data_IF_278506813881
#
_entry.id   IF_278506813881
#
_cell.length_a   1.000
_cell.length_b   1.000
_cell.length_c   1.000
_cell.angle_alpha   90.00
_cell.angle_beta   90.00
_cell.angle_gamma   90.00
#
_symmetry.space_group_name_H-M   'P 1'
#
loop_
_entity.id
_entity.type
_entity.pdbx_description
1 polymer ?
#
# COMPACT_ATOMS: atom_id res chain seq x y z
N UNK A 1 -17.11 -1.38 -6.30
CA UNK A 1 -17.49 -2.16 -8.08
C UNK A 1 -16.04 -3.14 -8.50
N UNK A 2 -15.01 -2.11 -8.41
CA UNK A 2 -13.71 -2.54 -8.77
C UNK A 2 -13.26 -3.88 -8.40
N UNK A 3 -12.90 -3.75 -7.03
CA UNK A 3 -12.30 -4.42 -6.13
C UNK A 3 -12.92 -5.93 -5.93
N UNK A 4 -13.97 -6.42 -5.80
CA UNK A 4 -15.06 -6.98 -6.14
C UNK A 4 -14.97 -7.77 -7.52
N UNK A 5 -14.96 -6.97 -8.80
CA UNK A 5 -14.27 -7.52 -9.71
C UNK A 5 -13.28 -7.92 -9.94
N UNK A 6 -11.95 -7.22 -9.68
CA UNK A 6 -10.31 -8.05 -9.56
C UNK A 6 -10.25 -8.73 -8.72
N UNK A 7 -10.93 -9.39 -7.53
CA UNK A 7 -11.28 -10.64 -6.64
C UNK A 7 -11.59 -11.35 -7.44
N UNK A 8 -12.75 -11.25 -8.00
CA UNK A 8 -13.58 -12.21 -9.50
C UNK A 8 -12.14 -12.92 -10.30
N UNK A 9 -11.94 -12.03 -10.94
CA UNK A 9 -10.62 -12.44 -12.02
C UNK A 9 -9.50 -13.26 -11.81
N UNK A 10 -9.33 -12.59 -10.32
CA UNK A 10 -8.34 -12.98 -9.53
C UNK A 10 -8.80 -14.73 -9.22
N UNK A 11 -9.55 -14.75 -8.44
CA UNK A 11 -10.18 -15.96 -8.65
C UNK A 11 -9.94 -17.07 -9.89
N UNK A 12 -10.96 -16.35 -10.46
CA UNK A 12 -10.89 -17.71 -11.84
C UNK A 12 -9.19 -17.50 -12.48
N UNK A 13 -8.60 -17.10 -12.19
CA UNK A 13 -6.99 -17.22 -11.97
C UNK A 13 -6.30 -18.62 -11.38
N UNK A 14 -7.09 -19.09 -10.53
CA UNK A 14 -6.66 -19.80 -9.70
C UNK A 14 -5.97 -19.63 -8.34
N UNK A 15 -5.54 -17.63 -8.56
CA UNK A 15 -5.05 -17.21 -7.25
C UNK A 15 -5.67 -17.67 -5.83
N UNK A 16 -4.81 -17.95 -4.97
CA UNK A 16 -5.73 -18.27 -3.42
C UNK A 16 -6.08 -17.34 -2.04
N UNK A 17 -5.44 -16.17 -2.49
CA UNK A 17 -5.74 -14.72 -1.38
C UNK A 17 -5.35 -13.67 -2.50
N UNK A 18 -5.37 -12.40 -1.73
CA UNK A 18 -4.99 -11.18 -1.89
C UNK A 18 -4.27 -10.49 -0.52
N UNK A 19 -3.08 -9.80 -0.69
CA UNK A 19 -2.62 -9.37 0.28
C UNK A 19 -2.19 -7.81 -0.44
N UNK A 20 -2.86 -6.80 0.44
CA UNK A 20 -2.15 -5.24 0.74
C UNK A 20 -1.57 -4.58 1.37
N UNK A 21 -1.33 -3.56 1.47
CA UNK A 21 -1.44 -2.14 2.66
C UNK A 21 -2.47 -1.35 2.12
N UNK A 22 -3.64 -1.42 3.34
CA UNK A 22 -4.77 -1.07 3.09
C UNK A 22 -5.24 0.19 4.01
N UNK A 23 -6.61 0.53 4.15
CA UNK A 23 -6.84 1.73 5.06
C UNK A 23 -7.83 0.43 6.06
N UNK A 24 -6.76 0.56 7.75
CA UNK A 24 -8.02 -0.29 8.80
C UNK A 24 -9.49 -0.12 8.44
N UNK A 25 -10.13 0.65 8.75
CA UNK A 25 -11.65 1.16 8.29
C UNK A 25 -12.10 1.09 7.57
N UNK A 26 -11.66 -0.11 5.77
CA UNK A 26 -12.28 0.69 5.03
C UNK A 26 -12.47 -0.98 5.07
N UNK A 27 -10.83 -1.72 4.56
CA UNK A 27 -11.16 -3.24 3.72
C UNK A 27 -11.66 -4.36 4.61
N UNK A 28 -11.54 -4.24 6.35
CA UNK A 28 -12.59 -4.99 7.06
C UNK A 28 -14.00 -5.59 6.42
N UNK A 29 -14.59 -4.27 5.80
CA UNK A 29 -16.02 -4.04 5.59
C UNK A 29 -16.26 -5.05 4.08
N UNK A 30 -15.05 -5.54 3.60
CA UNK A 30 -15.53 -6.38 1.93
C UNK A 30 -14.74 -7.73 2.78
N UNK A 31 -14.05 -8.18 4.06
CA UNK A 31 -13.64 -9.40 4.47
C UNK A 31 -11.95 -9.32 4.47
N UNK A 32 -11.44 -8.59 4.34
CA UNK A 32 -10.05 -8.36 4.86
C UNK A 32 -10.08 -8.75 6.04
N UNK A 33 -8.89 -9.27 6.59
CA UNK A 33 -8.16 -9.09 8.00
C UNK A 33 -6.60 -9.38 7.95
N UNK A 34 -6.33 -8.43 9.06
CA UNK A 34 -4.81 -8.73 9.40
C UNK A 34 -4.41 -9.68 8.86
N UNK A 35 -2.71 -9.67 8.28
CA UNK A 35 -2.16 -10.76 7.74
C UNK A 35 -1.81 -11.84 9.39
N UNK A 36 -2.03 -11.60 10.26
CA UNK A 36 -1.85 -12.49 11.31
C UNK A 36 -2.65 -13.25 11.37
N UNK A 37 -3.61 -13.48 11.00
CA UNK A 37 -4.90 -14.37 10.73
C UNK A 37 -4.93 -15.58 9.69
N UNK A 38 -3.47 -15.12 8.43
CA UNK A 38 -2.85 -16.18 7.72
C UNK A 38 -1.63 -16.62 8.22
N UNK A 39 -1.37 -16.36 9.61
CA UNK A 39 0.25 -16.49 9.88
C UNK A 39 1.52 -15.85 8.92
N UNK A 40 0.48 -14.96 8.14
CA UNK A 40 1.29 -14.17 7.12
C UNK A 40 2.61 -12.85 7.90
N UNK A 41 3.63 -12.49 7.78
CA UNK A 41 4.24 -11.28 8.35
C UNK A 41 4.77 -10.66 7.25
N UNK A 42 5.36 -9.50 7.43
CA UNK A 42 6.45 -9.05 6.56
C UNK A 42 7.47 -9.46 6.31
N UNK A 43 8.56 -9.05 5.19
CA UNK A 43 9.72 -9.38 5.42
C UNK A 43 10.26 -9.38 6.81
N UNK A 44 10.21 -8.03 7.60
CA UNK A 44 10.85 -8.35 8.30
C UNK A 44 10.61 -8.72 9.60
N UNK A 45 9.13 -9.41 9.28
CA UNK A 45 8.40 -10.30 10.57
C UNK A 45 7.18 -9.46 11.42
N UNK A 46 7.08 -8.07 11.03
CA UNK A 46 5.79 -7.36 11.24
C UNK A 46 4.56 -7.51 10.88
N UNK A 47 3.82 -7.19 11.59
CA UNK A 47 2.44 -6.89 11.60
C UNK A 47 1.87 -5.54 12.17
N UNK A 48 0.51 -5.19 10.98
CA UNK A 48 0.23 -3.96 11.24
C UNK A 48 -1.57 -4.05 11.08
N UNK A 49 -2.40 -3.24 11.39
CA UNK A 49 -3.35 -2.68 10.85
C UNK A 49 -3.87 -2.69 9.37
N UNK A 50 -2.86 -1.87 9.02
CA UNK A 50 -3.12 -1.67 7.39
C UNK A 50 -2.44 -3.04 6.50
N UNK A 51 -1.65 -3.66 7.41
CA UNK A 51 -1.12 -4.90 6.54
C UNK A 51 -2.21 -6.49 6.31
N UNK A 52 -3.23 -6.03 5.45
CA UNK A 52 -3.79 -7.02 5.03
C UNK A 52 -4.31 -8.15 3.88
N UNK A 53 -4.71 -9.67 4.45
CA UNK A 53 -5.08 -10.20 3.57
C UNK A 53 -6.71 -10.97 3.42
N UNK A 54 -7.00 -11.10 2.13
CA UNK A 54 -8.34 -12.05 1.90
C UNK A 54 -7.91 -13.46 1.30
N UNK A 55 -8.81 -14.25 1.53
CA UNK A 55 -9.08 -15.77 0.92
C UNK A 55 -9.73 -15.48 -0.39
N UNK A 56 -9.56 -16.21 -1.61
CA UNK A 56 -10.46 -15.80 -2.52
C UNK A 56 -11.34 -17.10 -3.21
N UNK A 57 -11.63 -18.26 -2.28
CA UNK A 57 -11.96 -18.99 -2.07
C UNK A 57 -12.25 -19.27 -0.42
N UNK A 58 -12.83 -20.51 -0.11
CA UNK A 58 -12.51 -21.28 1.35
C UNK A 58 -11.84 -22.04 1.29
N UNK A 59 -11.12 -21.71 2.72
CA UNK A 59 -10.10 -22.17 3.12
C UNK A 59 -8.69 -22.09 2.36
N UNK A 60 -8.75 -21.01 1.11
CA UNK A 60 -8.05 -20.80 0.31
C UNK A 60 -6.44 -20.50 0.73
N UNK A 61 -6.36 -20.12 2.25
CA UNK A 61 -5.31 -19.34 2.84
C UNK A 61 -4.85 -20.49 3.51
N UNK A 62 -5.62 -21.51 3.82
CA UNK A 62 -5.08 -22.21 5.13
C UNK A 62 -3.80 -22.61 5.56
N UNK A 63 -3.40 -23.11 4.41
CA UNK A 63 -2.24 -23.97 4.08
C UNK A 63 -0.54 -23.05 3.79
N UNK A 64 -1.19 -21.29 3.37
CA UNK A 64 -0.05 -20.35 3.50
C UNK A 64 0.14 -19.73 4.65
N UNK A 65 1.54 -19.80 4.83
CA UNK A 65 2.12 -19.11 5.80
C UNK A 65 3.69 -18.62 5.52
N UNK A 66 3.84 -17.52 6.19
CA UNK A 66 5.44 -17.16 5.97
C UNK A 66 5.38 -15.39 5.86
N UNK A 67 6.61 -14.91 4.66
CA UNK A 67 6.88 -14.09 4.97
C UNK A 67 6.42 -13.13 3.45
N UNK A 68 5.68 -12.24 3.92
CA UNK A 68 5.51 -11.09 2.65
C UNK A 68 6.86 -10.72 1.91
N UNK A 69 6.65 -10.66 0.65
CA UNK A 69 7.96 -10.24 -0.20
C UNK A 69 7.02 -9.51 -1.25
N UNK A 70 7.67 -7.55 -1.04
CA UNK A 70 7.38 -7.17 -2.45
C UNK A 70 7.89 -7.20 -3.62
N UNK A 71 7.63 -6.63 -5.02
CA UNK A 71 7.94 -7.22 -6.04
C UNK A 71 9.29 -5.63 -5.84
N UNK A 72 10.67 -6.13 -6.15
CA UNK A 72 12.19 -5.63 -6.39
C UNK A 72 12.03 -4.68 -7.16
N UNK A 73 10.75 -4.22 -8.03
CA UNK A 73 9.96 -2.33 -8.57
C UNK A 73 10.03 -1.84 -7.82
N UNK A 74 9.10 -2.16 -6.65
CA UNK A 74 8.98 -1.19 -5.57
C UNK A 74 10.36 -0.45 -4.64
N UNK A 75 11.33 -1.63 -4.56
CA UNK A 75 12.40 -1.19 -4.03
C UNK A 75 13.22 0.07 -4.58
N UNK A 76 13.49 -0.49 -6.16
CA UNK A 76 14.49 0.46 -6.81
C UNK A 76 13.94 0.71 -8.07
N UNK A 77 12.84 1.89 -8.13
CA UNK A 77 12.51 3.07 -9.21
C UNK A 77 13.48 3.90 -8.97
N UNK A 78 14.15 4.21 -10.60
CA UNK A 78 15.09 5.10 -10.70
C UNK A 78 14.51 5.84 -11.23
N UNK A 79 14.55 7.21 -10.49
CA UNK A 79 13.84 8.98 -10.08
C UNK A 79 14.23 9.20 -11.54
N UNK A 80 14.69 9.16 -12.49
CA UNK A 80 14.76 9.71 -13.92
C UNK A 80 13.85 9.31 -14.59
N UNK A 81 13.91 8.23 -14.51
CA UNK A 81 12.82 7.08 -15.43
C UNK A 81 11.39 7.93 -15.01
N UNK A 82 11.05 7.32 -13.94
CA UNK A 82 9.61 8.34 -13.16
C UNK A 82 9.41 9.55 -13.52
N UNK A 83 10.49 10.75 -13.64
CA UNK A 83 10.50 11.76 -14.43
C UNK A 83 10.09 12.16 -15.64
N UNK A 84 10.93 11.45 -16.65
CA UNK A 84 10.84 11.21 -17.97
C UNK A 84 9.27 10.57 -17.91
N UNK A 85 8.92 9.33 -17.44
CA UNK A 85 7.38 9.11 -17.48
C UNK A 85 6.21 10.14 -17.22
N UNK A 86 6.51 10.64 -16.06
CA UNK A 86 5.64 12.03 -15.66
C UNK A 86 5.59 13.25 -16.50
N UNK A 87 6.68 13.66 -17.41
CA UNK A 87 6.46 14.05 -18.87
C UNK A 87 5.60 13.95 -19.28
N UNK A 88 5.47 12.83 -19.48
CA UNK A 88 4.09 12.25 -20.75
C UNK A 88 2.24 12.72 -20.34
N UNK A 89 2.47 13.31 -18.98
CA UNK A 89 1.20 13.33 -18.85
C UNK A 89 1.39 15.07 -18.27
N UNK A 90 0.27 15.79 -18.75
CA UNK A 90 -0.08 17.26 -18.55
C UNK A 90 0.29 17.56 -16.97
N UNK A 91 -0.01 18.68 -16.97
CA UNK A 91 0.97 19.21 -15.36
C UNK A 91 -0.24 19.13 -14.81
N UNK A 92 -0.85 18.32 -13.74
CA UNK A 92 -1.47 18.42 -12.87
C UNK A 92 -1.82 19.56 -11.88
N UNK A 93 -2.50 20.52 -11.95
CA UNK A 93 -2.83 21.59 -10.95
C UNK A 93 -3.11 20.53 -9.57
N UNK A 94 -2.26 20.63 -8.28
CA UNK A 94 -2.81 19.80 -7.00
C UNK A 94 -4.16 20.34 -6.48
N UNK A 95 -5.08 19.64 -6.78
CA UNK A 95 -6.43 19.93 -6.40
C UNK A 95 -6.71 19.72 -5.03
N UNK A 96 -6.76 20.38 -3.91
CA UNK A 96 -8.07 19.81 -2.60
C UNK A 96 -9.14 19.49 -2.76
N UNK A 97 -9.86 17.96 -2.56
CA UNK A 97 -11.11 18.05 -2.72
C UNK A 97 -11.48 17.83 -1.10
N UNK A 98 -12.64 18.25 -0.90
CA UNK A 98 -12.90 17.57 0.42
C UNK A 98 -13.38 16.12 0.74
N UNK A 99 -13.03 15.39 1.97
CA UNK A 99 -12.50 14.01 2.26
C UNK A 99 -10.90 13.80 1.96
N UNK A 100 -10.35 14.44 0.83
CA UNK A 100 -8.39 14.40 0.86
C UNK A 100 -7.83 14.61 2.24
N UNK A 101 -7.45 13.60 2.85
CA UNK A 101 -6.74 13.58 4.56
C UNK A 101 -5.70 14.61 4.16
N UNK A 102 -5.66 15.07 5.19
CA UNK A 102 -4.03 15.78 5.79
C UNK A 102 -2.90 14.68 6.10
N UNK A 103 -2.31 14.54 5.14
CA UNK A 103 -1.10 13.86 5.63
C UNK A 103 -0.13 15.23 5.83
N UNK A 104 0.00 15.36 7.15
CA UNK A 104 0.78 16.01 7.99
C UNK A 104 1.62 15.23 8.69
N UNK A 105 2.72 14.55 7.93
CA UNK A 105 4.13 14.06 8.70
C UNK A 105 4.82 14.09 7.27
N UNK A 106 5.79 14.70 6.90
CA UNK A 106 6.78 15.25 7.90
C UNK A 106 7.29 16.45 7.84
N UNK A 107 7.61 17.35 8.54
CA UNK A 107 8.01 18.58 9.04
C UNK A 107 10.07 18.31 9.45
N UNK A 108 10.38 17.90 8.52
CA UNK A 108 11.70 18.56 8.43
C UNK A 108 12.23 20.11 8.74
N UNK A 109 12.48 19.80 9.67
CA UNK A 109 12.95 20.95 10.23
C UNK A 109 13.87 21.95 9.51
N UNK A 110 13.84 23.00 8.87
CA UNK A 110 14.46 24.18 8.05
C UNK A 110 15.26 24.88 9.68
N UNK A 111 16.10 24.21 10.30
CA UNK A 111 17.05 25.04 11.42
C UNK A 111 17.59 26.12 10.21
N UNK A 112 17.10 27.69 10.12
CA UNK A 112 17.89 28.75 9.51
C UNK A 112 18.61 29.06 10.53
N UNK A 113 19.91 29.02 10.55
CA UNK A 113 21.14 29.54 11.18
C UNK A 113 20.67 30.91 11.02
N UNK A 114 20.65 31.49 11.67
CA UNK A 114 20.77 33.41 11.50
C UNK A 114 21.85 33.61 12.60
N UNK A 115 22.80 33.82 11.94
CA UNK A 115 23.86 34.38 13.29
C UNK A 115 24.29 35.31 12.39
N UNK A 116 24.17 36.73 12.20
CA UNK A 116 25.01 37.62 12.03
C UNK A 116 24.54 39.03 13.19
N UNK A 117 25.08 39.07 14.16
CA UNK A 117 25.38 40.38 15.13
C UNK A 117 26.41 40.79 15.13
N UNK A 118 26.66 41.80 14.43
CA UNK A 118 27.62 42.93 14.69
C UNK A 118 27.16 44.22 15.00
#
# INVERSE_FOLDING_TARGET
MLLKETMKLAANKGYKGIVIFGEPDYYPRIGFKTCDNFNITTATGNNFDAFMGIGLAEDSMKHIKGKFHESKVFENLPKQEVEEYNMKFPHLKKLRFPGQWDYNGINQKTNKKTGDGS
#
